data_IF_607366892188
#
_entry.id   IF_607366892188
#
_cell.length_a   1.000
_cell.length_b   1.000
_cell.length_c   1.000
_cell.angle_alpha   90.00
_cell.angle_beta   90.00
_cell.angle_gamma   90.00
#
_symmetry.space_group_name_H-M   'P 1'
#
loop_
_entity.id
_entity.type
_entity.pdbx_description
1 polymer ?
#
# COMPACT_ATOMS: atom_id res chain seq x y z
N UNK A 1 1.83 -2.41 -19.82
CA UNK A 1 1.62 -1.10 -18.82
C UNK A 1 2.69 -0.95 -18.00
N UNK A 2 2.57 0.13 -17.72
CA UNK A 2 3.86 1.03 -16.62
C UNK A 2 3.37 0.17 -14.97
N UNK A 3 3.78 0.39 -14.00
CA UNK A 3 3.83 -0.20 -12.81
C UNK A 3 4.60 1.28 -11.60
N UNK A 4 4.20 1.43 -10.80
CA UNK A 4 4.68 2.13 -9.38
C UNK A 4 4.79 0.79 -8.33
N UNK A 5 5.65 1.34 -7.64
CA UNK A 5 5.96 0.79 -5.90
C UNK A 5 6.12 1.02 -4.74
N UNK A 6 4.92 1.42 -4.09
CA UNK A 6 4.19 2.11 -3.21
C UNK A 6 4.76 1.30 -2.02
N UNK A 7 5.57 2.17 -0.78
CA UNK A 7 5.61 1.28 0.48
C UNK A 7 4.69 1.22 1.13
N UNK A 8 3.96 0.34 1.71
CA UNK A 8 3.22 -0.28 2.37
C UNK A 8 4.09 -1.30 3.69
N UNK A 9 2.85 -1.13 4.89
CA UNK A 9 2.91 -2.42 5.83
C UNK A 9 3.03 -3.55 5.13
N UNK A 10 4.15 -4.01 6.04
CA UNK A 10 4.26 -5.35 5.58
C UNK A 10 2.93 -6.61 5.21
N UNK A 11 2.03 -6.75 5.91
CA UNK A 11 0.93 -7.19 6.07
C UNK A 11 -0.04 -6.72 5.46
N UNK A 12 0.13 -5.23 5.16
CA UNK A 12 -0.93 -4.50 4.04
C UNK A 12 -0.42 -5.01 2.57
N UNK A 13 0.61 -5.13 2.16
CA UNK A 13 1.17 -5.85 1.12
C UNK A 13 1.08 -7.61 0.68
N UNK A 14 0.95 -8.11 2.01
CA UNK A 14 0.94 -9.71 2.10
C UNK A 14 -0.73 -9.64 1.52
N UNK A 15 -1.64 -9.16 2.18
CA UNK A 15 -3.04 -9.00 2.43
C UNK A 15 -3.39 -8.49 0.64
N UNK A 16 -2.95 -7.88 0.44
CA UNK A 16 -3.52 -7.03 -1.69
C UNK A 16 -3.01 -8.25 -2.57
N UNK A 17 -1.80 -9.07 -2.14
CA UNK A 17 -1.02 -10.28 -3.26
C UNK A 17 -1.85 -11.40 -2.73
N UNK A 18 -2.33 -11.69 -1.45
CA UNK A 18 -3.00 -12.93 -1.59
C UNK A 18 -4.67 -13.20 -1.58
N UNK A 19 -5.21 -11.59 -1.80
CA UNK A 19 -7.05 -11.33 -1.23
C UNK A 19 -7.60 -12.24 -2.39
N UNK A 20 -6.97 -12.96 -3.49
CA UNK A 20 -8.02 -13.36 -4.26
C UNK A 20 -7.03 -14.49 -4.66
N UNK A 21 -7.65 -15.92 -3.96
CA UNK A 21 -7.58 -17.15 -3.84
C UNK A 21 -7.83 -17.66 -5.37
N UNK A 22 -7.83 -17.17 -6.22
CA UNK A 22 -7.92 -17.79 -7.74
C UNK A 22 -6.88 -17.24 -8.30
N UNK A 23 -6.23 -16.02 -7.79
CA UNK A 23 -5.14 -15.59 -8.75
C UNK A 23 -4.25 -14.74 -6.77
N UNK A 24 -3.49 -15.66 -6.63
CA UNK A 24 -2.14 -14.77 -5.86
C UNK A 24 -1.32 -14.25 -6.49
N UNK A 25 -0.83 -13.10 -6.17
CA UNK A 25 -0.03 -12.53 -7.09
C UNK A 25 1.70 -12.45 -6.05
N UNK A 26 2.45 -12.72 -7.07
CA UNK A 26 4.05 -12.74 -6.63
C UNK A 26 4.97 -11.08 -6.33
N UNK A 27 5.90 -11.15 -5.50
CA UNK A 27 6.42 -10.01 -5.57
C UNK A 27 6.23 -8.66 -6.83
N UNK A 28 6.85 -8.97 -8.13
CA UNK A 28 6.31 -8.60 -9.13
C UNK A 28 5.45 -8.20 -9.62
N UNK A 29 3.85 -9.22 -9.87
CA UNK A 29 3.18 -9.40 -10.32
C UNK A 29 2.11 -7.74 -9.50
N UNK A 30 1.71 -7.61 -10.48
CA UNK A 30 0.73 -5.33 -10.36
C UNK A 30 -0.74 -5.92 -9.97
N UNK A 31 -0.92 -5.60 -8.55
CA UNK A 31 -1.84 -5.09 -8.02
C UNK A 31 -2.52 -4.02 -9.06
N UNK A 32 -4.05 -4.34 -9.80
CA UNK A 32 -5.00 -3.96 -10.30
C UNK A 32 -6.24 -3.72 -9.65
N UNK A 33 -6.05 -2.20 -9.70
CA UNK A 33 -7.85 -1.64 -9.41
C UNK A 33 -9.16 -1.58 -10.18
N UNK A 34 -10.06 -1.56 -9.19
CA UNK A 34 -11.38 -1.88 -10.16
C UNK A 34 -11.41 -0.28 -10.93
N UNK A 35 -12.01 -0.04 -12.05
CA UNK A 35 -12.05 1.50 -12.65
C UNK A 35 -12.88 2.48 -11.70
N UNK A 36 -13.72 1.86 -11.07
CA UNK A 36 -14.46 2.97 -10.46
C UNK A 36 -14.02 2.99 -8.55
N UNK A 37 -13.09 2.30 -8.44
CA UNK A 37 -12.36 2.65 -7.05
C UNK A 37 -11.85 3.55 -6.81
N UNK A 38 -11.85 4.16 -5.39
CA UNK A 38 -10.95 4.94 -5.10
C UNK A 38 -9.58 5.49 -5.15
N UNK A 39 -8.68 3.78 -5.49
CA UNK A 39 -7.77 3.88 -5.31
C UNK A 39 -7.25 4.37 -7.11
N UNK A 40 -8.05 3.86 -7.79
CA UNK A 40 -8.04 4.01 -9.71
C UNK A 40 -8.30 5.47 -9.81
N UNK A 41 -9.11 5.84 -8.51
CA UNK A 41 -9.28 7.62 -9.26
C UNK A 41 -8.37 8.65 -8.46
N UNK A 42 -7.23 8.08 -7.79
CA UNK A 42 -6.53 9.16 -7.06
C UNK A 42 -5.19 8.35 -8.06
N UNK A 43 -4.59 7.10 -9.03
CA UNK A 43 -4.13 7.27 -9.57
C UNK A 43 -4.33 7.58 -10.94
N UNK A 44 -5.80 8.14 -11.53
CA UNK A 44 -5.92 8.68 -12.79
C UNK A 44 -5.95 10.01 -12.76
N UNK A 45 -5.60 10.76 -11.27
CA UNK A 45 -5.48 11.99 -11.20
C UNK A 45 -4.39 12.79 -10.81
N UNK A 46 -3.39 11.76 -10.05
CA UNK A 46 -2.08 12.23 -9.53
C UNK A 46 -1.02 11.41 -9.61
N UNK A 47 -0.56 10.89 -10.83
CA UNK A 47 0.56 10.39 -11.35
C UNK A 47 1.16 11.34 -12.19
N UNK A 48 2.18 11.73 -11.98
CA UNK A 48 3.41 12.74 -12.83
C UNK A 48 4.62 12.13 -13.11
N UNK A 49 5.32 12.50 -13.85
CA UNK A 49 6.91 12.13 -13.98
C UNK A 49 7.63 13.05 -13.02
N UNK A 50 8.28 12.56 -11.73
CA UNK A 50 9.13 12.76 -10.56
C UNK A 50 10.51 12.51 -10.88
N UNK A 51 11.24 12.89 -10.46
CA UNK A 51 12.87 12.76 -10.16
C UNK A 51 12.74 11.65 -8.88
N UNK A 52 14.21 11.07 -9.02
CA UNK A 52 14.34 9.86 -7.80
C UNK A 52 14.65 10.45 -6.59
N UNK A 53 14.56 11.94 -6.44
CA UNK A 53 14.90 12.54 -5.39
C UNK A 53 13.09 12.56 -4.44
N UNK A 54 12.77 13.18 -5.48
CA UNK A 54 11.07 13.25 -5.05
C UNK A 54 10.22 12.21 -4.60
N UNK A 55 10.43 10.94 -5.57
CA UNK A 55 10.19 9.48 -5.23
C UNK A 55 10.64 8.94 -4.05
N UNK A 56 12.06 9.65 -3.58
CA UNK A 56 12.32 9.26 -2.25
C UNK A 56 11.05 9.75 -1.32
N UNK A 57 10.87 10.97 -1.73
CA UNK A 57 10.25 11.42 -0.40
C UNK A 57 8.85 11.12 -0.16
N UNK A 58 8.38 11.11 -1.30
CA UNK A 58 7.07 10.28 -1.53
C UNK A 58 6.90 8.45 -1.37
N UNK A 59 8.00 7.71 -1.21
CA UNK A 59 7.89 6.38 -0.87
C UNK A 59 6.92 5.48 -2.02
N UNK A 60 6.99 6.41 -3.03
CA UNK A 60 6.45 6.03 -4.27
C UNK A 60 7.41 6.02 -5.59
N UNK A 61 7.93 4.34 -5.69
CA UNK A 61 8.85 4.10 -6.67
C UNK A 61 8.21 4.35 -7.92
N UNK A 62 8.55 5.10 -9.85
CA UNK A 62 8.05 4.46 -10.80
C UNK A 62 9.04 3.27 -10.73
N UNK A 63 8.55 2.29 -12.13
CA UNK A 63 9.20 1.26 -12.71
C UNK A 63 10.68 1.54 -13.30
N UNK A 64 10.86 2.70 -13.43
CA UNK A 64 12.13 2.99 -13.90
C UNK A 64 13.28 2.95 -12.82
N UNK A 65 12.44 3.95 -11.66
CA UNK A 65 13.71 3.84 -10.55
C UNK A 65 13.66 2.59 -9.72
N UNK A 66 13.08 1.80 -9.80
CA UNK A 66 12.59 0.28 -8.92
C UNK A 66 13.95 -0.30 -9.88
N UNK A 67 13.72 -0.61 -11.03
CA UNK A 67 14.40 -0.93 -12.13
C UNK A 67 16.20 -0.94 -11.96
N UNK A 68 16.27 0.56 -11.98
CA UNK A 68 17.47 0.96 -10.81
C UNK A 68 18.00 0.33 -10.52
N UNK A 69 17.21 0.52 -8.64
CA UNK A 69 17.15 -0.20 -7.57
C UNK A 69 17.78 -1.62 -7.64
N UNK A 70 17.00 -2.43 -8.27
CA UNK A 70 17.20 -3.73 -8.35
C UNK A 70 18.44 -4.27 -9.08
N UNK A 71 19.45 -3.24 -9.91
CA UNK A 71 20.62 -3.54 -10.28
C UNK A 71 21.28 -3.29 -9.44
N UNK A 72 21.60 -2.38 -8.19
CA UNK A 72 22.13 -2.22 -6.92
C UNK A 72 22.70 -0.63 -6.82
N UNK A 73 22.11 -0.44 -8.44
CA UNK A 73 22.31 1.45 -8.13
C UNK A 73 21.44 2.62 -8.00
N UNK A 74 22.43 3.43 -7.53
CA UNK A 74 21.38 4.92 -7.29
C UNK A 74 20.87 5.24 -8.35
N UNK A 75 19.54 5.30 -7.76
CA UNK A 75 18.80 6.41 -9.29
C UNK A 75 19.23 7.48 -9.22
N UNK A 76 19.34 8.33 -8.23
CA UNK A 76 20.16 9.41 -8.22
C UNK A 76 21.27 9.75 -8.53
N UNK A 77 22.45 9.32 -8.68
CA UNK A 77 23.41 9.30 -8.99
C UNK A 77 24.33 8.49 -10.00
N UNK A 78 23.16 7.10 -10.22
CA UNK A 78 24.07 6.29 -11.01
C UNK A 78 24.69 5.09 -10.54
N UNK A 79 25.42 5.27 -9.66
CA UNK A 79 26.08 4.92 -9.09
C UNK A 79 26.25 3.32 -8.65
N UNK A 80 26.91 2.38 -8.60
CA UNK A 80 26.77 1.07 -8.05
C UNK A 80 26.67 0.91 -6.73
N UNK A 81 26.39 0.97 -5.80
CA UNK A 81 26.22 1.14 -4.39
C UNK A 81 26.06 -0.30 -3.64
N UNK A 82 25.08 -1.37 -4.25
CA UNK A 82 25.03 -2.26 -3.43
C UNK A 82 25.28 -4.12 -4.13
N UNK A 83 25.95 -4.89 -4.25
CA UNK A 83 26.16 -5.71 -4.97
C UNK A 83 24.91 -6.43 -4.78
N UNK A 84 24.01 -7.13 -5.72
CA UNK A 84 22.57 -7.53 -5.39
C UNK A 84 22.31 -8.77 -7.14
N UNK A 85 21.64 -9.92 -6.25
CA UNK A 85 20.81 -9.96 -7.29
C UNK A 85 19.54 -9.50 -8.04
N UNK A 86 19.72 -8.88 -9.38
CA UNK A 86 18.32 -8.35 -10.14
C UNK A 86 17.18 -8.82 -9.45
N UNK A 87 17.05 -10.40 -9.35
CA UNK A 87 15.59 -10.68 -9.05
C UNK A 87 15.31 -11.24 -7.86
N UNK A 88 16.37 -10.63 -6.80
CA UNK A 88 15.95 -10.78 -5.34
C UNK A 88 15.04 -9.27 -5.22
N UNK A 89 14.18 -9.49 -4.43
CA UNK A 89 13.35 -8.24 -4.05
C UNK A 89 14.08 -7.42 -3.12
N UNK A 90 13.61 -5.49 -3.04
CA UNK A 90 14.54 -4.71 -2.86
C UNK A 90 13.65 -4.90 -1.36
N UNK A 91 14.67 -5.01 -0.46
CA UNK A 91 14.54 -4.69 1.03
C UNK A 91 14.25 -3.06 1.79
N UNK A 92 13.45 -2.50 2.70
CA UNK A 92 13.68 -1.38 3.14
C UNK A 92 15.61 -0.65 3.15
N UNK A 93 16.18 -1.12 4.02
CA UNK A 93 17.42 -0.68 4.29
C UNK A 93 18.08 -0.45 2.71
N UNK A 94 17.77 -1.62 1.54
CA UNK A 94 18.67 -1.06 0.70
C UNK A 94 17.92 -0.10 -0.20
N UNK A 95 17.10 -0.25 -0.30
CA UNK A 95 16.30 1.17 -0.58
C UNK A 95 16.80 2.63 0.15
N UNK A 96 16.71 2.44 1.41
CA UNK A 96 16.95 3.81 1.62
C UNK A 96 18.27 4.07 1.38
N UNK A 97 19.70 2.96 1.46
CA UNK A 97 20.84 2.72 0.67
C UNK A 97 21.53 3.74 -0.38
N UNK A 98 20.03 3.12 -1.66
CA UNK A 98 20.19 3.71 -3.00
C UNK A 98 19.10 5.10 -3.08
N UNK A 99 18.47 5.17 -2.20
CA UNK A 99 17.75 6.35 -2.37
C UNK A 99 18.75 7.18 -1.82
N UNK A 100 19.58 7.27 -0.98
CA UNK A 100 20.59 7.66 0.10
C UNK A 100 19.77 8.45 1.07
N UNK A 101 18.44 8.00 1.50
CA UNK A 101 17.86 8.21 2.86
C UNK A 101 18.06 7.30 3.92
N UNK A 102 17.77 7.97 4.99
CA UNK A 102 17.91 7.47 6.54
C UNK A 102 17.42 6.62 6.54
N UNK A 103 18.32 5.30 7.14
CA UNK A 103 17.28 3.91 7.75
C UNK A 103 16.46 4.60 8.81
N UNK A 104 15.61 3.59 9.29
CA UNK A 104 14.96 3.88 10.56
C UNK A 104 14.77 2.38 11.20
N UNK A 105 15.32 1.20 11.96
CA UNK A 105 14.85 0.41 12.30
C UNK A 105 13.11 -0.11 12.69
N UNK A 106 12.93 0.93 13.36
CA UNK A 106 11.57 0.73 13.66
C UNK A 106 10.59 0.78 12.47
N UNK A 107 10.49 0.94 10.79
CA UNK A 107 10.71 0.84 10.11
C UNK A 107 10.63 -0.07 9.34
N UNK A 108 10.73 -0.89 9.50
CA UNK A 108 11.19 -2.46 8.97
C UNK A 108 10.29 -3.42 8.59
N UNK A 109 9.21 -3.24 9.52
CA UNK A 109 7.89 -3.91 9.06
C UNK A 109 6.84 -3.14 7.54
N UNK A 110 7.98 -2.88 6.86
CA UNK A 110 6.99 -2.14 5.58
C UNK A 110 7.47 -3.18 4.05
N UNK A 111 6.84 -3.22 3.68
CA UNK A 111 7.11 -3.95 1.92
C UNK A 111 6.85 -2.78 1.37
N UNK A 112 7.15 -3.13 -0.69
CA UNK A 112 6.40 -2.27 -1.71
C UNK A 112 5.53 -3.32 -2.26
N UNK A 113 4.32 -2.39 -2.88
CA UNK A 113 3.60 -3.08 -3.31
C UNK A 113 4.09 -2.87 -5.16
N UNK A 114 3.63 -3.70 -5.82
CA UNK A 114 3.52 -3.22 -7.38
C UNK A 114 2.51 -3.27 -7.67
N UNK A 115 1.84 -2.38 -8.34
CA UNK A 115 0.88 -1.28 -8.60
C UNK A 115 1.26 -1.01 -10.37
N UNK A 116 -0.36 -1.97 -10.98
CA UNK A 116 -0.68 -1.04 -12.21
C UNK A 116 -1.04 0.24 -12.23
N UNK A 117 -0.22 1.00 -12.97
CA UNK A 117 -0.93 2.43 -13.27
C UNK A 117 -1.99 2.55 -14.45
N UNK A 118 -2.48 3.57 -14.76
CA UNK A 118 -3.75 3.68 -15.89
C UNK A 118 -2.88 3.76 -16.91
N UNK A 119 -3.20 3.32 -18.34
CA UNK A 119 -2.52 3.61 -19.38
C UNK A 119 -2.62 5.27 -19.87
N UNK A 120 -3.26 5.92 -19.17
CA UNK A 120 -3.49 7.44 -19.49
C UNK A 120 -3.93 7.74 -18.14
N UNK A 121 -3.56 9.70 -18.22
CA UNK A 121 -3.85 10.12 -17.08
C UNK A 121 -4.17 11.60 -17.26
N UNK A 122 -5.05 12.32 -16.60
CA UNK A 122 -5.20 13.56 -17.00
C UNK A 122 -4.17 14.74 -15.85
N UNK A 123 -3.69 15.09 -17.02
CA UNK A 123 -2.51 16.38 -16.19
C UNK A 123 -3.09 17.56 -16.79
N UNK A 124 -3.74 18.15 -16.25
CA UNK A 124 -4.41 19.40 -16.07
C UNK A 124 -5.71 19.17 -17.45
N UNK A 125 -5.95 19.83 -18.52
CA UNK A 125 -6.96 19.66 -19.38
C UNK A 125 -6.31 18.36 -20.72
N UNK A 126 -5.19 18.24 -20.73
CA UNK A 126 -4.53 17.10 -21.62
C UNK A 126 -4.65 15.82 -20.59
N UNK A 127 -4.93 15.46 -22.00
CA UNK A 127 -5.12 13.62 -21.58
C UNK A 127 -2.88 13.30 -21.73
N UNK A 128 -2.37 12.37 -20.97
CA UNK A 128 -1.25 12.30 -21.03
C UNK A 128 -0.75 10.67 -21.32
N UNK A 129 -0.55 9.95 -21.93
CA UNK A 129 -0.04 8.35 -21.94
C UNK A 129 1.10 8.30 -20.84
N UNK A 130 0.67 7.58 -20.05
CA UNK A 130 1.60 7.06 -18.38
C UNK A 130 3.07 6.18 -19.39
N UNK A 131 4.00 6.41 -18.61
CA UNK A 131 5.30 5.99 -19.21
C UNK A 131 5.81 5.06 -17.72
N UNK A 132 7.19 4.81 -18.10
CA UNK A 132 7.98 3.80 -16.85
C UNK A 132 8.49 4.90 -15.69
N UNK A 133 8.23 6.27 -16.09
CA UNK A 133 8.68 7.51 -15.38
C UNK A 133 7.84 7.86 -14.24
N UNK A 134 6.18 7.43 -14.64
CA UNK A 134 5.56 7.83 -13.61
C UNK A 134 5.01 7.46 -12.55
N UNK A 135 5.11 8.19 -11.49
CA UNK A 135 4.77 8.15 -10.08
C UNK A 135 3.89 9.05 -8.98
N UNK A 136 3.98 8.56 -8.04
CA UNK A 136 2.87 9.46 -7.25
C UNK A 136 3.77 10.30 -6.31
N UNK A 137 3.21 11.59 -6.22
CA UNK A 137 3.73 12.88 -5.56
C UNK A 137 3.26 11.96 -4.01
N UNK A 138 4.33 12.96 -2.82
CA UNK A 138 3.91 12.77 -1.72
C UNK A 138 2.48 12.60 -1.22
N UNK A 139 1.75 13.58 -1.48
CA UNK A 139 0.35 13.83 -1.00
C UNK A 139 -0.72 11.97 -1.51
N UNK A 140 -0.44 12.20 -3.08
CA UNK A 140 -1.23 11.09 -3.48
C UNK A 140 -0.89 9.79 -2.95
N UNK A 141 0.65 9.63 -2.61
CA UNK A 141 1.14 8.30 -2.26
C UNK A 141 0.67 8.31 -0.85
N UNK A 142 0.43 9.09 -0.11
CA UNK A 142 0.06 9.24 1.46
C UNK A 142 -1.09 8.38 1.33
N UNK A 143 -2.50 9.07 0.63
CA UNK A 143 -3.38 8.91 0.06
C UNK A 143 -3.66 7.55 -0.25
N UNK A 144 -3.23 6.75 -1.09
CA UNK A 144 -3.42 5.90 -1.54
C UNK A 144 -2.95 4.87 -0.46
N UNK A 145 -1.81 4.68 -0.10
CA UNK A 145 -1.84 4.63 1.11
C UNK A 145 -2.26 4.00 2.53
N UNK A 146 -3.55 5.23 2.73
CA UNK A 146 -4.51 5.26 3.85
C UNK A 146 -5.27 4.46 3.02
N UNK A 147 -5.92 4.87 1.41
CA UNK A 147 -6.94 3.70 1.12
C UNK A 147 -6.70 2.33 1.30
N UNK A 148 -5.63 2.10 0.54
CA UNK A 148 -4.87 0.62 1.07
C UNK A 148 -5.41 -0.37 2.65
N UNK A 149 -4.38 0.76 3.19
CA UNK A 149 -4.70 0.43 4.77
C UNK A 149 -6.21 0.33 5.32
N UNK A 150 -7.16 1.07 5.08
CA UNK A 150 -8.29 1.41 5.42
C UNK A 150 -9.19 0.09 4.91
N UNK A 151 -9.08 -0.39 3.46
CA UNK A 151 -9.50 -1.57 2.94
C UNK A 151 -9.32 -3.12 3.67
N UNK A 152 -8.20 -2.95 4.24
CA UNK A 152 -7.27 -4.03 4.96
C UNK A 152 -7.99 -4.47 6.31
N UNK A 153 -7.81 -2.80 6.94
CA UNK A 153 -8.78 -3.10 8.39
C UNK A 153 -10.34 -3.30 8.20
N UNK A 154 -10.98 -3.15 7.15
CA UNK A 154 -12.23 -3.21 7.01
C UNK A 154 -12.50 -4.98 7.03
N UNK A 155 -11.58 -5.76 5.88
CA UNK A 155 -11.43 -6.70 5.35
C UNK A 155 -11.43 -7.64 6.98
N UNK A 156 -10.22 -7.24 7.81
CA UNK A 156 -9.89 -7.71 8.59
C UNK A 156 -11.16 -7.88 10.00
N UNK A 157 -11.87 -6.68 10.04
CA UNK A 157 -12.99 -6.38 10.72
C UNK A 157 -14.60 -7.22 10.20
N UNK A 158 -14.60 -7.32 9.34
CA UNK A 158 -15.32 -8.22 8.66
C UNK A 158 -15.18 -9.35 8.70
N UNK A 159 -13.88 -9.95 8.82
CA UNK A 159 -13.73 -11.67 8.79
C UNK A 159 -13.97 -12.01 10.21
N UNK A 160 -13.37 -10.82 10.98
CA UNK A 160 -13.04 -11.30 12.83
C UNK A 160 -15.16 -10.79 12.74
N UNK A 161 -16.09 -10.07 12.27
CA UNK A 161 -17.03 -10.56 12.55
C UNK A 161 -18.10 -11.36 12.21
N UNK A 162 -17.34 -11.92 10.81
CA UNK A 162 -17.98 -13.26 10.44
C UNK A 162 -17.62 -14.79 10.87
N UNK A 163 -16.20 -14.87 11.64
CA UNK A 163 -16.18 -15.68 12.46
C UNK A 163 -16.81 -15.50 13.87
N UNK A 164 -16.66 -14.47 14.39
CA UNK A 164 -18.17 -14.46 15.56
C UNK A 164 -19.23 -15.05 15.51
N UNK A 165 -19.57 -14.81 14.09
CA UNK A 165 -21.26 -15.91 13.65
C UNK A 165 -21.25 -17.00 13.33
N UNK A 166 -20.12 -17.36 13.29
CA UNK A 166 -20.03 -18.16 12.90
C UNK A 166 -20.16 -19.56 14.43
N UNK A 167 -19.01 -19.21 15.06
CA UNK A 167 -19.08 -19.54 16.30
C UNK A 167 -19.86 -19.71 16.78
N UNK A 168 -21.11 -18.50 17.42
CA UNK A 168 -22.02 -18.55 17.58
C UNK A 168 -23.06 -19.38 17.33
N UNK A 169 -23.48 -20.02 15.68
CA UNK A 169 -24.27 -20.80 14.91
C UNK A 169 -23.61 -22.09 15.52
N UNK A 170 -21.76 -22.58 15.24
CA UNK A 170 -22.00 -23.69 15.65
C UNK A 170 -21.73 -24.07 17.23
N UNK A 171 -22.17 -23.25 17.69
CA UNK A 171 -21.78 -23.31 19.63
C UNK A 171 -20.13 -23.65 19.71
N UNK A 172 -19.72 -23.04 18.78
CA UNK A 172 -17.78 -22.79 19.14
C UNK A 172 -17.38 -21.72 19.82
N UNK A 173 -15.92 -21.85 20.77
CA UNK A 173 -15.66 -20.94 21.31
C UNK A 173 -14.62 -20.58 20.70
N UNK A 174 -14.14 -19.31 20.05
CA UNK A 174 -12.96 -19.09 19.85
C UNK A 174 -12.10 -17.72 20.54
N UNK A 175 -10.86 -17.84 20.74
CA UNK A 175 -10.29 -16.71 21.31
C UNK A 175 -9.97 -15.85 19.99
N UNK A 176 -9.64 -14.15 20.62
CA UNK A 176 -9.38 -13.46 19.49
C UNK A 176 -8.40 -13.60 18.72
N UNK A 177 -7.06 -13.69 19.02
CA UNK A 177 -6.10 -14.06 18.92
C UNK A 177 -5.66 -15.34 17.85
N UNK A 178 -6.57 -16.41 18.07
CA UNK A 178 -7.00 -17.56 17.30
C UNK A 178 -7.58 -16.93 16.30
N UNK A 179 -8.59 -16.37 16.08
CA UNK A 179 -9.31 -15.77 14.99
C UNK A 179 -8.36 -14.77 14.07
N UNK A 180 -7.44 -13.90 14.31
CA UNK A 180 -6.46 -13.18 14.13
C UNK A 180 -5.69 -13.99 13.31
N UNK A 181 -4.93 -14.93 14.06
CA UNK A 181 -3.85 -16.01 13.45
C UNK A 181 -4.95 -17.03 11.98
N UNK A 182 -5.88 -16.92 12.44
CA UNK A 182 -6.53 -17.66 10.77
C UNK A 182 -6.57 -16.70 9.34
N UNK A 183 -7.42 -15.11 9.71
CA UNK A 183 -6.71 -14.08 8.89
C UNK A 183 -5.71 -13.93 8.68
N UNK A 184 -4.56 -14.16 9.63
CA UNK A 184 -3.08 -13.99 9.20
C UNK A 184 -2.82 -14.94 8.11
N UNK A 185 -3.37 -16.33 8.17
CA UNK A 185 -2.91 -17.76 7.54
C UNK A 185 -3.42 -17.65 6.55
N UNK A 186 -4.64 -17.06 6.19
CA UNK A 186 -5.77 -16.92 5.29
C UNK A 186 -5.03 -16.28 4.00
N UNK A 187 -4.92 -14.63 4.56
CA UNK A 187 -3.76 -14.44 3.66
C UNK A 187 -2.45 -14.01 3.49
N UNK A 188 -1.77 -15.26 3.76
CA UNK A 188 -0.16 -15.16 4.10
C UNK A 188 0.50 -14.38 4.68
N UNK A 189 0.05 -13.71 5.53
CA UNK A 189 0.78 -12.40 6.18
C UNK A 189 1.61 -12.98 7.47
N UNK A 190 2.84 -12.83 6.97
CA UNK A 190 4.17 -13.60 7.71
C UNK A 190 4.11 -13.04 9.51
N UNK A 191 4.04 -14.27 10.01
CA UNK A 191 4.60 -14.20 11.67
C UNK A 191 5.66 -14.52 11.49
N UNK A 192 6.60 -13.19 11.52
CA UNK A 192 8.22 -13.47 11.81
C UNK A 192 8.13 -14.32 12.96
N UNK A 193 9.43 -14.83 13.36
CA UNK A 193 9.61 -15.49 14.65
C UNK A 193 9.67 -15.03 15.98
N UNK A 194 9.94 -13.77 15.37
CA UNK A 194 9.57 -12.80 16.72
C UNK A 194 8.13 -12.43 17.62
N UNK A 195 7.02 -12.97 16.26
CA UNK A 195 5.61 -12.15 16.62
C UNK A 195 5.39 -11.39 16.56
N UNK A 196 6.57 -10.61 16.47
CA UNK A 196 5.91 -8.75 16.82
C UNK A 196 4.87 -8.12 15.62
N UNK A 197 5.16 -8.84 14.46
CA UNK A 197 3.59 -8.69 13.44
C UNK A 197 2.43 -9.07 14.12
N UNK A 198 2.35 -10.14 14.65
CA UNK A 198 1.17 -10.33 15.28
C UNK A 198 0.65 -10.12 16.64
N UNK A 199 1.51 -9.56 17.19
CA UNK A 199 1.72 -8.74 18.96
C UNK A 199 1.04 -7.36 18.32
N UNK A 200 1.84 -6.76 16.90
CA UNK A 200 0.68 -5.19 17.12
C UNK A 200 0.03 -5.41 15.96
N UNK A 201 -0.52 -6.31 15.30
CA UNK A 201 -2.00 -6.41 14.57
C UNK A 201 -2.78 -6.38 15.81
N UNK A 202 -2.59 -7.15 16.61
CA UNK A 202 -3.57 -7.67 18.03
C UNK A 202 -3.85 -6.78 18.76
N UNK A 203 -2.69 -5.88 19.27
CA UNK A 203 -2.99 -4.42 19.30
C UNK A 203 -3.37 -3.38 18.49
N UNK A 204 -3.56 -3.44 17.62
CA UNK A 204 -4.68 -2.60 16.18
C UNK A 204 -5.88 -3.30 16.36
N UNK A 205 -5.74 -4.36 16.34
CA UNK A 205 -7.30 -5.35 16.29
C UNK A 205 -8.42 -4.54 17.64
N UNK A 206 -7.91 -4.85 18.81
CA UNK A 206 -7.95 -4.08 20.03
C UNK A 206 -8.57 -3.06 19.83
N UNK A 207 -7.66 -2.14 19.31
CA UNK A 207 -8.35 -0.19 18.82
C UNK A 207 -9.46 -0.35 17.74
N UNK A 208 -8.95 -0.46 16.92
CA UNK A 208 -9.55 -0.48 15.94
C UNK A 208 -11.17 -1.39 16.42
N UNK A 209 -11.38 -2.57 17.24
CA UNK A 209 -12.87 -2.87 18.03
C UNK A 209 -13.51 -2.11 18.38
N UNK A 210 -12.76 -1.60 19.70
CA UNK A 210 -12.71 -0.26 20.11
C UNK A 210 -13.09 1.27 19.81
N UNK A 211 -12.99 0.97 18.78
CA UNK A 211 -13.14 2.41 17.45
C UNK A 211 -14.40 1.87 17.11
N UNK A 212 -14.75 0.57 16.45
CA UNK A 212 -15.92 0.55 15.54
C UNK A 212 -16.88 0.46 16.45
N UNK A 213 -16.99 0.37 17.92
CA UNK A 213 -17.95 0.45 19.10
C UNK A 213 -18.97 1.63 19.15
N UNK A 214 -17.45 2.36 18.59
CA UNK A 214 -18.04 4.34 19.09
C UNK A 214 -18.85 4.82 18.27
N UNK A 215 -20.23 5.58 18.55
CA UNK A 215 -20.96 6.41 17.46
C UNK A 215 -20.25 7.23 16.55
N UNK A 216 -18.79 7.40 16.73
CA UNK A 216 -18.37 8.16 15.42
C UNK A 216 -17.92 7.57 14.68
N UNK A 217 -17.93 6.25 14.36
CA UNK A 217 -17.05 5.85 13.34
C UNK A 217 -17.73 5.21 12.37
N UNK A 218 -19.01 5.02 12.63
CA UNK A 218 -20.31 5.10 11.38
C UNK A 218 -20.21 6.04 10.51
N UNK A 219 -19.55 7.17 11.16
CA UNK A 219 -20.01 8.43 9.99
C UNK A 219 -18.57 9.11 10.05
N UNK A 220 -17.22 7.78 9.66
CA UNK A 220 -16.35 7.94 8.57
C UNK A 220 -16.13 7.36 7.33
N UNK A 221 -17.29 6.23 7.08
CA UNK A 221 -18.02 5.47 5.37
C UNK A 221 -18.65 6.69 4.86
N UNK A 222 -19.15 7.86 5.20
CA UNK A 222 -20.39 8.85 4.27
C UNK A 222 -19.28 10.01 4.43
N UNK A 223 -18.30 10.68 5.25
CA UNK A 223 -17.67 12.49 4.69
C UNK A 223 -16.19 12.05 4.14
N UNK A 224 -15.77 10.89 3.63
CA UNK A 224 -15.16 11.97 2.74
C UNK A 224 -15.32 13.07 1.79
N UNK A 225 -15.82 13.74 2.17
CA UNK A 225 -16.31 14.81 0.72
C UNK A 225 -14.93 15.66 0.35
N UNK A 226 -13.78 15.27 1.08
CA UNK A 226 -12.70 16.66 0.74
C UNK A 226 -11.41 15.65 -0.25
N UNK A 227 -12.19 15.26 -1.40
CA UNK A 227 -11.63 15.02 -2.28
C UNK A 227 -11.92 16.33 -3.27
N UNK A 228 -10.47 16.89 -2.93
CA UNK A 228 -10.39 18.66 -3.53
C UNK A 228 -10.49 18.12 -4.90
N UNK A 229 -11.41 18.93 -6.05
CA UNK A 229 -10.56 18.96 -7.35
C UNK A 229 -9.64 20.45 -7.41
N UNK A 230 -8.63 19.55 -7.47
CA UNK A 230 -7.86 20.87 -8.22
C UNK A 230 -7.75 21.22 -9.28
N UNK A 231 -9.08 21.81 -10.18
CA UNK A 231 -8.93 22.72 -11.19
C UNK A 231 -9.03 23.45 -10.95
N UNK A 232 -8.00 24.73 -11.48
CA UNK A 232 -7.89 25.98 -10.85
C UNK A 232 -8.74 27.19 -11.48
N UNK A 233 -8.35 27.78 -10.84
CA UNK A 233 -8.76 29.57 -11.30
C UNK A 233 -10.13 30.36 -10.37
N UNK A 234 -9.50 31.11 -9.35
CA UNK A 234 -10.57 32.55 -9.25
C UNK A 234 -9.42 33.81 -9.46
N UNK A 235 -9.41 34.21 -10.56
CA UNK A 235 -8.87 34.85 -11.65
C UNK A 235 -10.48 35.79 -11.35
N UNK A 236 -10.46 36.82 -10.18
CA UNK A 236 -12.00 37.39 -10.58
C UNK A 236 -11.60 38.80 -8.80
N UNK A 237 -10.80 39.72 -9.61
CA UNK A 237 -11.02 41.06 -9.80
C UNK A 237 -9.54 42.22 -9.77
#
# INVERSE_FOLDING_TARGET
MANIYLQVQSYVAAYYRNRDDNNVLGVNDPVKFCSFSQEQFVLQSSLVPLSAQLQAHSRCYSASVWNTMLTGKSPITGNLLVKRDRHDWLTYSEVCTMMSTRYLPQKDNCDYLCIAIPDTVMIGNTQHRTTALFALDHTASFQLQRLLHDEFVRALLTWYQSDLEFCAEKGISRSRIEMLERFMLHYDIPVGPSKIERDSLRRLLNRWLSQSLSPSFARVSVNNTDITRLNGKEELT
#
